data_IF_313162858812
#
_entry.id   IF_313162858812
#
_cell.length_a   1.000
_cell.length_b   1.000
_cell.length_c   1.000
_cell.angle_alpha   90.00
_cell.angle_beta   90.00
_cell.angle_gamma   90.00
#
_symmetry.space_group_name_H-M   'P 1'
#
loop_
_entity.id
_entity.type
_entity.pdbx_description
1 polymer ?
#
# COMPACT_ATOMS: atom_id res chain seq x y z
N UNK A 1 30.94 -7.33 -64.36
CA UNK A 1 30.54 -5.80 -63.54
C UNK A 1 29.89 -6.16 -61.88
N UNK A 2 30.68 -6.57 -60.96
CA UNK A 2 29.69 -7.08 -59.89
C UNK A 2 30.05 -6.36 -58.84
N UNK A 3 28.35 -5.30 -58.87
CA UNK A 3 28.66 -4.38 -57.34
C UNK A 3 28.48 -4.72 -56.02
N UNK A 4 29.35 -5.23 -55.77
CA UNK A 4 29.16 -5.67 -53.79
C UNK A 4 28.56 -4.73 -53.14
N UNK A 5 26.91 -4.69 -52.58
CA UNK A 5 26.54 -4.35 -51.35
C UNK A 5 27.21 -4.47 -50.11
N UNK A 6 28.05 -3.73 -50.01
CA UNK A 6 28.28 -3.66 -48.18
C UNK A 6 27.21 -3.43 -47.24
N UNK A 7 26.48 -4.00 -46.69
CA UNK A 7 25.70 -3.80 -45.65
C UNK A 7 26.40 -3.46 -44.41
N UNK A 8 26.44 -2.33 -44.07
CA UNK A 8 26.72 -1.75 -42.44
C UNK A 8 25.75 -2.47 -41.51
N UNK A 9 26.40 -3.47 -40.96
CA UNK A 9 25.19 -3.51 -39.21
C UNK A 9 25.61 -2.87 -38.23
N UNK A 10 24.71 -1.53 -38.10
CA UNK A 10 25.30 -0.88 -36.58
C UNK A 10 24.85 -1.76 -35.66
N UNK A 11 25.69 -2.19 -34.90
CA UNK A 11 25.62 -2.97 -33.57
C UNK A 11 25.42 -1.99 -32.41
N UNK A 12 23.90 -1.64 -32.43
CA UNK A 12 23.32 -0.59 -30.77
C UNK A 12 23.67 -1.55 -29.92
N UNK A 13 24.74 -0.99 -28.75
CA UNK A 13 24.75 -1.48 -27.82
C UNK A 13 23.85 -1.42 -26.79
N UNK A 14 23.26 -1.48 -26.42
CA UNK A 14 21.76 -1.30 -24.98
C UNK A 14 22.60 -1.83 -24.23
N UNK A 15 23.03 -0.74 -23.47
CA UNK A 15 23.62 -1.11 -21.90
C UNK A 15 22.36 -1.01 -21.33
N UNK A 16 22.10 -2.24 -21.14
CA UNK A 16 21.09 -2.57 -19.83
C UNK A 16 21.59 -2.18 -18.45
N UNK A 17 21.70 -1.54 -17.93
CA UNK A 17 22.15 -0.83 -16.67
C UNK A 17 21.14 -1.85 -15.19
N UNK A 18 21.50 -3.08 -15.39
CA UNK A 18 20.99 -3.64 -14.13
C UNK A 18 20.84 -3.06 -12.77
N UNK A 19 20.25 -2.10 -12.24
CA UNK A 19 20.06 -2.36 -10.98
C UNK A 19 20.01 -3.35 -10.41
N UNK A 20 20.97 -3.75 -9.74
CA UNK A 20 21.11 -4.88 -8.58
C UNK A 20 20.39 -4.57 -7.80
N UNK A 21 18.99 -4.96 -7.76
CA UNK A 21 18.00 -5.28 -6.72
C UNK A 21 18.58 -6.34 -5.50
N UNK A 22 18.79 -5.42 -4.39
CA UNK A 22 19.08 -6.85 -3.35
C UNK A 22 18.19 -7.62 -3.34
N UNK A 23 19.17 -8.72 -3.07
CA UNK A 23 18.01 -10.22 -3.06
C UNK A 23 17.88 -10.27 -1.86
N UNK A 24 16.64 -10.34 -1.35
CA UNK A 24 16.05 -11.04 -0.02
C UNK A 24 16.67 -12.57 0.10
N UNK A 25 17.30 -12.98 1.26
CA UNK A 25 17.74 -14.41 1.42
C UNK A 25 17.57 -14.61 2.48
N UNK A 26 16.83 -15.89 3.08
CA UNK A 26 16.87 -16.16 4.33
C UNK A 26 17.87 -16.52 5.41
N UNK A 27 18.32 -16.63 6.79
CA UNK A 27 19.23 -17.24 7.65
C UNK A 27 17.89 -17.11 8.85
N UNK A 28 18.58 -18.32 9.35
CA UNK A 28 18.46 -18.82 10.53
C UNK A 28 19.32 -18.58 11.70
N UNK A 29 19.07 -17.92 12.91
CA UNK A 29 19.72 -16.96 13.85
C UNK A 29 18.88 -17.70 15.34
N UNK A 30 19.62 -17.88 16.19
CA UNK A 30 19.70 -18.01 17.55
C UNK A 30 19.20 -16.38 18.61
N UNK A 31 18.50 -16.18 18.67
CA UNK A 31 18.35 -14.91 19.20
C UNK A 31 17.62 -15.20 20.70
N UNK A 32 18.13 -13.77 21.83
CA UNK A 32 17.77 -13.81 23.13
C UNK A 32 16.44 -12.43 23.20
N UNK A 33 15.61 -13.17 23.62
CA UNK A 33 14.30 -12.35 23.95
C UNK A 33 14.66 -11.43 25.17
N UNK A 34 13.01 -10.86 25.70
CA UNK A 34 13.06 -10.44 26.74
C UNK A 34 13.74 -9.05 27.51
N UNK A 35 13.82 -8.26 26.11
CA UNK A 35 14.38 -6.88 26.30
C UNK A 35 13.16 -5.88 26.48
N UNK A 36 12.97 -5.19 27.17
CA UNK A 36 12.64 -3.92 27.19
C UNK A 36 12.88 -2.83 26.73
N UNK A 37 12.12 -1.46 26.30
CA UNK A 37 12.57 -0.61 25.62
C UNK A 37 11.48 0.47 26.21
N UNK A 38 12.77 1.63 26.20
CA UNK A 38 11.84 2.87 26.92
C UNK A 38 12.31 3.70 26.11
N UNK A 39 11.22 4.99 25.96
CA UNK A 39 11.79 6.16 24.63
C UNK A 39 11.25 7.26 25.44
N UNK A 40 12.37 8.11 25.64
CA UNK A 40 11.66 9.62 26.48
C UNK A 40 12.00 9.22 27.94
N UNK A 41 12.04 8.06 28.96
CA UNK A 41 11.74 8.01 30.78
C UNK A 41 10.58 6.86 30.40
N UNK A 42 9.53 7.02 29.24
CA UNK A 42 8.32 6.20 29.17
C UNK A 42 8.52 4.47 28.68
N UNK A 43 7.95 3.87 28.91
CA UNK A 43 7.87 2.00 28.15
C UNK A 43 7.36 2.08 27.01
N UNK A 44 8.17 1.89 25.83
CA UNK A 44 7.30 2.36 25.01
C UNK A 44 6.66 0.74 24.45
N UNK A 45 5.25 0.86 24.04
CA UNK A 45 4.42 -0.19 23.70
C UNK A 45 5.16 -0.45 22.13
N UNK A 46 5.52 -1.50 21.62
CA UNK A 46 5.95 -2.05 20.70
C UNK A 46 5.30 -2.94 19.57
N UNK A 47 4.09 -3.02 18.98
CA UNK A 47 3.60 -3.04 18.29
C UNK A 47 3.61 -2.91 16.46
N UNK A 48 2.88 -4.04 16.14
CA UNK A 48 3.11 -4.27 14.20
C UNK A 48 1.90 -3.75 13.89
N UNK A 49 1.83 -3.28 12.56
CA UNK A 49 1.11 -2.87 11.95
C UNK A 49 -0.62 -3.32 12.11
N UNK A 50 -1.08 -4.32 12.45
CA UNK A 50 -1.85 -4.96 12.60
C UNK A 50 -2.11 -4.47 14.55
N UNK A 51 -1.46 -4.04 15.14
CA UNK A 51 -1.89 -3.79 16.56
C UNK A 51 -1.26 -5.06 17.54
N UNK A 52 -0.63 -5.60 16.54
CA UNK A 52 0.16 -6.99 17.02
C UNK A 52 1.48 -6.67 18.13
N UNK A 53 1.54 -7.11 19.63
CA UNK A 53 2.99 -7.05 19.99
C UNK A 53 3.96 -7.61 19.56
N UNK A 54 5.11 -6.68 19.08
CA UNK A 54 6.42 -7.58 18.92
C UNK A 54 7.71 -7.01 19.86
N UNK A 55 8.59 -7.77 19.88
CA UNK A 55 9.65 -8.35 20.78
C UNK A 55 11.11 -7.78 20.14
N UNK A 56 11.87 -6.80 20.82
CA UNK A 56 13.20 -6.73 21.00
C UNK A 56 13.82 -7.88 21.23
N UNK A 57 15.17 -8.05 20.31
CA UNK A 57 16.11 -9.37 20.58
C UNK A 57 17.21 -9.23 20.54
N UNK A 58 18.35 -9.88 21.20
CA UNK A 58 19.64 -9.49 20.20
C UNK A 58 20.24 -11.03 19.75
N UNK A 59 21.13 -10.65 18.81
CA UNK A 59 21.98 -11.23 18.01
C UNK A 59 23.41 -11.33 18.07
N UNK A 60 24.19 -12.04 18.24
CA UNK A 60 25.49 -11.97 18.88
C UNK A 60 25.90 -10.04 19.04
N UNK A 61 24.95 -9.95 20.80
CA UNK A 61 26.09 -8.84 21.05
C UNK A 61 24.89 -7.63 20.66
N UNK A 62 24.51 -7.61 18.95
CA UNK A 62 23.39 -6.49 19.23
C UNK A 62 22.26 -6.62 19.22
N UNK A 63 21.34 -5.21 19.88
CA UNK A 63 19.55 -5.49 20.02
C UNK A 63 19.27 -5.04 18.65
N UNK A 64 18.27 -5.66 18.50
CA UNK A 64 17.20 -5.38 17.19
C UNK A 64 16.49 -5.01 17.38
N UNK A 65 15.68 -4.00 16.86
CA UNK A 65 14.64 -3.83 17.64
C UNK A 65 13.24 -3.36 16.63
N UNK A 66 11.84 -3.26 16.57
CA UNK A 66 11.07 -3.44 15.30
C UNK A 66 11.18 -1.86 14.95
N UNK A 67 11.74 -1.68 14.22
CA UNK A 67 12.10 0.06 13.72
C UNK A 67 10.76 0.51 13.77
N UNK A 68 9.41 0.42 12.76
CA UNK A 68 8.23 0.73 12.93
C UNK A 68 7.61 0.94 14.56
N UNK A 69 7.66 0.36 15.43
CA UNK A 69 7.76 0.65 16.69
C UNK A 69 8.06 1.27 18.10
N UNK A 70 9.49 1.96 17.47
CA UNK A 70 10.60 2.63 17.62
C UNK A 70 10.02 4.03 17.55
N UNK A 71 10.03 4.04 15.66
CA UNK A 71 9.77 5.45 14.83
C UNK A 71 8.22 6.25 15.18
N UNK A 72 7.47 5.53 15.43
CA UNK A 72 6.21 5.39 16.00
C UNK A 72 6.65 6.38 17.27
N UNK A 73 7.26 5.38 18.41
CA UNK A 73 7.06 5.87 19.39
C UNK A 73 7.49 7.12 19.64
N UNK A 74 8.77 7.80 19.10
CA UNK A 74 9.03 8.75 18.65
C UNK A 74 8.79 10.14 17.69
N UNK A 75 7.46 10.26 17.29
CA UNK A 75 6.24 10.72 16.93
C UNK A 75 7.35 10.42 15.30
N UNK A 76 8.00 9.73 14.86
CA UNK A 76 8.31 9.19 13.16
C UNK A 76 7.32 8.43 12.47
N UNK A 77 6.73 8.86 10.98
CA UNK A 77 6.25 7.63 10.18
C UNK A 77 7.24 6.68 9.85
N UNK A 78 6.65 5.41 9.74
CA UNK A 78 7.84 4.13 8.96
C UNK A 78 6.82 3.49 7.84
N UNK A 79 7.18 4.04 6.36
CA UNK A 79 7.09 3.53 4.95
C UNK A 79 7.83 2.22 4.92
N UNK A 80 7.49 1.44 3.53
CA UNK A 80 8.08 0.22 3.60
C UNK A 80 8.01 0.63 1.54
N UNK A 81 9.08 0.33 0.79
CA UNK A 81 8.79 0.38 -0.27
C UNK A 81 9.47 -1.19 -1.05
N UNK A 82 7.88 -2.00 -1.18
CA UNK A 82 8.32 -2.89 -1.77
C UNK A 82 8.88 -3.19 -2.83
N UNK A 83 9.36 -2.14 -3.96
CA UNK A 83 10.20 -2.13 -5.02
C UNK A 83 11.49 -2.34 -4.79
N UNK A 84 11.71 -1.57 -4.14
CA UNK A 84 13.64 -1.55 -3.64
C UNK A 84 13.83 -2.32 -2.46
N UNK A 85 12.57 -2.51 -1.47
CA UNK A 85 12.80 -3.65 -0.43
C UNK A 85 13.28 -2.49 0.70
N UNK A 86 13.05 -1.36 0.33
CA UNK A 86 13.86 -0.22 1.46
C UNK A 86 12.36 0.03 2.69
N UNK A 87 12.80 0.19 4.05
CA UNK A 87 11.88 0.59 5.19
C UNK A 87 12.62 2.53 5.08
N UNK A 88 11.42 3.20 4.94
CA UNK A 88 11.55 4.73 5.10
C UNK A 88 11.19 4.93 5.94
N UNK A 89 11.87 6.14 7.01
CA UNK A 89 11.39 6.37 8.13
C UNK A 89 11.55 7.97 8.17
N UNK A 90 10.39 8.51 7.99
CA UNK A 90 10.01 10.12 8.13
C UNK A 90 10.20 10.58 9.62
N UNK A 91 11.31 11.61 9.54
CA UNK A 91 10.91 12.16 11.09
C UNK A 91 10.65 13.62 10.94
N UNK A 92 9.36 13.80 10.63
CA UNK A 92 8.46 15.23 10.20
C UNK A 92 7.42 15.59 11.38
N UNK A 93 7.50 16.59 11.72
CA UNK A 93 6.65 17.28 12.82
C UNK A 93 5.36 17.42 12.21
N UNK A 94 5.03 17.24 11.03
CA UNK A 94 3.69 17.91 10.52
C UNK A 94 2.74 16.60 10.20
N UNK A 95 1.74 17.16 11.14
CA UNK A 95 -0.06 16.58 11.20
C UNK A 95 0.00 15.70 9.80
N UNK A 96 -0.07 17.03 8.85
CA UNK A 96 -0.13 16.64 7.52
C UNK A 96 0.26 15.12 6.26
N UNK A 97 1.73 15.59 7.14
CA UNK A 97 2.48 14.43 6.14
C UNK A 97 2.35 13.00 6.95
N UNK A 98 2.27 13.06 8.23
CA UNK A 98 1.95 11.43 8.62
C UNK A 98 0.40 11.20 8.66
N UNK A 99 -0.80 12.37 7.91
CA UNK A 99 -1.93 11.79 7.35
C UNK A 99 -1.85 11.80 5.99
N UNK A 100 -0.82 12.17 5.20
CA UNK A 100 -0.56 11.62 3.63
C UNK A 100 -0.37 10.29 3.27
N UNK A 101 0.95 10.06 4.39
CA UNK A 101 1.53 8.00 4.28
C UNK A 101 0.01 7.38 5.03
N UNK A 102 -0.85 7.79 6.09
CA UNK A 102 -2.12 6.79 6.13
C UNK A 102 -2.93 6.74 5.28
N UNK A 103 -3.11 7.56 4.03
CA UNK A 103 -4.39 8.09 3.08
C UNK A 103 -3.17 7.00 1.83
N UNK A 104 -1.88 6.88 1.60
CA UNK A 104 -1.37 6.36 1.21
C UNK A 104 -1.32 4.53 1.14
N UNK A 105 -1.50 4.33 2.76
CA UNK A 105 -2.01 2.86 3.09
C UNK A 105 -3.30 2.82 2.98
N UNK A 106 -4.08 3.64 3.00
CA UNK A 106 -5.53 3.56 2.82
C UNK A 106 -5.65 2.91 1.27
N UNK A 107 -4.74 3.94 0.45
CA UNK A 107 -4.77 3.55 -0.61
C UNK A 107 -4.57 1.57 -1.01
N UNK A 108 -3.55 1.64 -0.96
CA UNK A 108 -2.82 0.23 -1.18
C UNK A 108 -4.14 -0.82 -0.41
N UNK A 109 -4.73 -0.30 0.66
CA UNK A 109 -5.30 -1.55 1.11
C UNK A 109 -6.95 -1.37 0.13
N UNK A 110 -7.52 -0.51 -0.02
CA UNK A 110 -8.25 -0.20 -1.37
C UNK A 110 -7.80 -1.11 -2.86
N UNK A 111 -6.95 -0.81 -2.87
CA UNK A 111 -6.57 -2.02 -4.41
C UNK A 111 -6.47 -3.18 -4.24
N UNK A 112 -5.94 -3.86 -2.94
CA UNK A 112 -5.93 -5.20 -2.41
C UNK A 112 -7.05 -5.60 -2.39
N UNK A 113 -8.19 -5.01 -1.64
CA UNK A 113 -9.72 -5.46 -1.67
C UNK A 113 -9.89 -5.66 -3.27
N UNK A 114 -9.89 -4.74 -3.80
CA UNK A 114 -10.09 -5.27 -4.98
C UNK A 114 -9.58 -6.57 -5.83
N UNK A 115 -8.66 -6.52 -5.55
CA UNK A 115 -7.87 -8.37 -5.94
C UNK A 115 -8.30 -9.09 -5.54
N UNK A 116 -8.62 -9.12 -4.41
CA UNK A 116 -9.50 -10.35 -3.13
C UNK A 116 -11.07 -10.64 -3.87
N UNK A 117 -11.94 -9.17 -4.43
CA UNK A 117 -12.90 -9.63 -5.20
C UNK A 117 -12.93 -10.15 -6.14
N UNK A 118 -12.40 -10.01 -7.21
CA UNK A 118 -11.68 -10.36 -8.14
C UNK A 118 -11.67 -11.84 -8.01
N UNK A 119 -10.14 -12.53 -7.48
CA UNK A 119 -10.08 -13.83 -6.63
C UNK A 119 -11.31 -14.69 -6.00
N UNK A 120 -11.84 -13.86 -5.44
CA UNK A 120 -13.69 -14.73 -5.01
C UNK A 120 -14.37 -15.15 -6.34
N UNK A 121 -14.50 -14.35 -7.17
CA UNK A 121 -15.18 -14.53 -8.15
C UNK A 121 -14.12 -15.58 -8.83
N UNK A 122 -13.14 -15.53 -9.15
CA UNK A 122 -12.83 -17.11 -9.97
C UNK A 122 -12.65 -17.77 -8.72
N UNK A 123 -12.93 -17.99 -7.68
CA UNK A 123 -12.92 -19.20 -6.82
C UNK A 123 -14.34 -19.62 -7.22
N UNK A 124 -15.72 -18.80 -6.87
CA UNK A 124 -16.62 -19.16 -7.30
C UNK A 124 -16.79 -19.40 -8.68
N UNK A 125 -16.18 -19.19 -9.66
CA UNK A 125 -16.17 -20.19 -11.25
C UNK A 125 -15.52 -21.10 -10.93
N UNK A 126 -14.51 -21.05 -10.56
CA UNK A 126 -13.93 -23.06 -9.94
C UNK A 126 -14.54 -23.69 -9.45
N UNK A 127 -15.49 -22.99 -8.93
CA UNK A 127 -16.59 -24.09 -7.91
C UNK A 127 -15.72 -24.39 -6.55
N UNK A 128 -14.76 -23.62 -6.60
CA UNK A 128 -13.93 -24.05 -4.61
C UNK A 128 -14.82 -23.25 -3.91
N UNK A 129 -15.48 -22.04 -4.38
CA UNK A 129 -16.63 -21.50 -2.81
C UNK A 129 -17.97 -21.91 -3.26
N UNK A 130 -19.00 -21.51 -2.59
CA UNK A 130 -20.28 -21.58 -2.71
C UNK A 130 -20.78 -20.42 -3.01
N UNK A 131 -22.10 -20.02 -3.80
CA UNK A 131 -22.68 -18.75 -4.31
C UNK A 131 -22.85 -17.87 -2.36
N UNK A 132 -22.89 -18.38 -1.28
CA UNK A 132 -23.12 -18.09 -0.21
C UNK A 132 -21.52 -17.30 0.56
N UNK A 133 -20.98 -18.67 0.49
CA UNK A 133 -19.84 -18.42 0.79
C UNK A 133 -19.19 -16.73 0.21
N UNK A 134 -18.95 -16.77 -1.22
CA UNK A 134 -18.46 -15.95 -1.94
C UNK A 134 -19.56 -14.56 -1.75
N UNK A 135 -20.77 -14.45 -1.06
CA UNK A 135 -21.44 -13.25 -0.80
C UNK A 135 -20.38 -12.89 0.67
N UNK A 136 -20.79 -14.05 1.33
CA UNK A 136 -20.01 -13.06 2.34
C UNK A 136 -19.11 -12.77 2.51
N UNK A 137 -17.91 -13.59 1.60
CA UNK A 137 -16.78 -13.07 1.44
C UNK A 137 -16.43 -11.77 1.25
N UNK A 138 -17.05 -11.03 0.02
CA UNK A 138 -17.71 -10.07 -0.53
C UNK A 138 -18.15 -8.83 0.47
N UNK A 139 -18.97 -9.06 1.26
CA UNK A 139 -19.53 -8.57 2.56
C UNK A 139 -18.13 -8.24 2.79
N UNK A 140 -17.67 -8.98 3.87
CA UNK A 140 -16.86 -8.63 4.80
C UNK A 140 -15.51 -7.93 3.81
N UNK A 141 -14.58 -7.74 2.31
CA UNK A 141 -14.08 -7.09 1.81
C UNK A 141 -14.84 -5.69 1.83
N UNK A 142 -15.97 -5.55 1.68
CA UNK A 142 -16.81 -4.06 1.89
C UNK A 142 -16.42 -3.29 2.88
N UNK A 143 -17.00 -4.17 3.97
CA UNK A 143 -16.77 -3.79 5.65
C UNK A 143 -15.40 -3.65 6.07
N UNK A 144 -14.36 -4.08 5.15
CA UNK A 144 -13.20 -3.76 5.46
C UNK A 144 -12.73 -2.18 4.88
N UNK A 145 -13.17 -2.39 3.65
CA UNK A 145 -12.72 -0.65 2.87
C UNK A 145 -13.54 0.29 3.73
N UNK A 146 -14.87 -0.23 4.65
CA UNK A 146 -15.85 1.25 5.21
C UNK A 146 -14.88 1.56 6.22
N UNK A 147 -14.20 0.81 6.77
CA UNK A 147 -13.96 0.71 8.36
C UNK A 147 -12.52 2.02 8.12
N UNK A 148 -11.25 1.44 6.94
CA UNK A 148 -10.46 2.51 6.43
C UNK A 148 -10.90 3.61 6.03
N UNK A 149 -11.95 4.26 5.52
CA UNK A 149 -12.27 5.25 4.90
C UNK A 149 -13.04 5.78 6.19
N UNK A 150 -13.73 5.54 7.25
CA UNK A 150 -14.26 6.00 8.58
C UNK A 150 -13.12 6.67 9.37
N UNK A 151 -11.81 5.49 9.36
CA UNK A 151 -11.24 6.06 9.88
C UNK A 151 -10.05 7.04 9.47
N UNK A 152 -10.25 7.38 8.18
CA UNK A 152 -9.22 8.03 7.37
C UNK A 152 -10.05 9.56 7.65
N UNK A 153 -11.52 9.46 7.42
CA UNK A 153 -12.14 10.59 7.57
C UNK A 153 -12.54 11.32 8.34
N UNK A 154 -12.31 10.57 9.93
CA UNK A 154 -12.53 10.78 10.70
C UNK A 154 -10.88 11.70 11.44
N UNK A 155 -9.63 11.24 10.97
CA UNK A 155 -8.55 12.17 11.51
C UNK A 155 -8.96 12.76 9.98
N UNK A 156 -9.13 13.47 8.66
CA UNK A 156 -9.49 14.10 7.57
C UNK A 156 -9.79 15.58 8.39
N UNK A 157 -11.18 15.62 9.27
CA UNK A 157 -11.74 16.03 9.92
C UNK A 157 -10.89 16.80 10.91
N UNK A 158 -9.94 15.98 11.62
CA UNK A 158 -9.63 17.00 12.50
C UNK A 158 -8.37 18.02 12.23
N UNK A 159 -7.96 17.69 10.63
CA UNK A 159 -7.02 18.50 10.04
C UNK A 159 -8.14 19.68 9.92
N UNK A 160 -8.83 19.68 9.08
CA UNK A 160 -9.71 20.55 8.47
C UNK A 160 -10.14 21.80 9.87
N UNK A 161 -10.34 21.20 11.32
CA UNK A 161 -10.99 21.79 11.99
C UNK A 161 -9.65 22.93 12.72
N UNK A 162 -8.22 22.15 12.33
CA UNK A 162 -7.13 22.77 12.89
C UNK A 162 -6.69 23.91 11.88
N UNK A 163 -7.34 23.89 10.59
CA UNK A 163 -7.63 24.91 10.23
C UNK A 163 -5.98 24.29 9.23
N UNK A 164 -4.93 23.40 8.81
CA UNK A 164 -3.86 22.92 8.36
C UNK A 164 -3.69 23.87 7.08
N UNK A 165 -2.40 23.96 7.02
CA UNK A 165 -2.25 24.83 5.86
C UNK A 165 -1.60 23.78 4.43
N UNK A 166 -1.69 22.84 4.63
CA UNK A 166 -1.49 21.87 3.58
C UNK A 166 -2.76 21.29 3.37
N UNK A 167 -3.82 21.52 3.99
CA UNK A 167 -5.20 20.99 3.68
C UNK A 167 -5.20 21.29 2.12
N UNK A 168 -5.13 21.82 1.51
CA UNK A 168 -5.32 22.22 -0.49
C UNK A 168 -4.80 20.95 -1.04
N UNK A 169 -3.16 20.04 -0.12
CA UNK A 169 -2.49 19.28 -1.52
C UNK A 169 -3.56 17.88 -0.61
N UNK A 170 -3.27 17.90 0.62
CA UNK A 170 -4.17 17.15 1.48
C UNK A 170 -6.10 16.52 0.81
N UNK A 171 -6.50 17.77 0.38
CA UNK A 171 -7.73 17.86 -0.53
C UNK A 171 -7.50 16.89 -1.81
N UNK A 172 -6.65 16.64 -2.71
CA UNK A 172 -6.46 15.92 -3.60
C UNK A 172 -6.00 14.39 -3.35
N UNK A 173 -5.48 14.35 -2.06
CA UNK A 173 -5.13 12.58 -1.62
C UNK A 173 -6.27 12.37 -1.59
N UNK A 174 -7.13 12.71 -1.06
CA UNK A 174 -8.44 12.21 -0.15
C UNK A 174 -9.91 11.94 -1.10
N UNK A 175 -9.73 13.18 -2.63
CA UNK A 175 -10.36 12.99 -3.43
C UNK A 175 -10.13 11.88 -4.23
N UNK A 176 -8.80 11.43 -4.55
CA UNK A 176 -8.24 10.63 -5.02
C UNK A 176 -8.52 9.12 -4.35
N UNK A 177 -8.80 9.17 -3.19
CA UNK A 177 -8.84 8.45 -1.89
C UNK A 177 -10.24 7.51 -2.20
N UNK A 178 -11.16 8.69 -2.00
CA UNK A 178 -12.67 8.43 -2.26
C UNK A 178 -13.02 8.06 -3.70
N UNK A 179 -12.44 8.08 -4.39
CA UNK A 179 -12.57 7.37 -6.00
C UNK A 179 -12.61 6.03 -5.49
N UNK A 180 -11.52 5.98 -5.18
CA UNK A 180 -10.67 4.44 -5.05
C UNK A 180 -12.16 3.85 -4.18
N UNK A 181 -12.01 4.19 -3.15
CA UNK A 181 -13.34 3.55 -2.61
C UNK A 181 -14.66 3.57 -3.32
N UNK A 182 -15.16 4.32 -3.84
CA UNK A 182 -16.24 4.26 -5.17
C UNK A 182 -15.53 3.14 -6.32
N UNK A 183 -14.50 3.01 -6.48
CA UNK A 183 -14.28 1.71 -7.56
C UNK A 183 -14.24 0.14 -6.66
N UNK A 184 -14.10 0.13 -5.59
CA UNK A 184 -14.29 -0.64 -4.37
C UNK A 184 -15.79 -1.10 -4.35
N UNK A 185 -16.69 -0.37 -4.50
CA UNK A 185 -17.97 -0.42 -3.93
C UNK A 185 -18.57 -0.83 -5.44
N UNK A 186 -18.12 -0.22 -7.16
CA UNK A 186 -18.43 -0.50 -7.87
C UNK A 186 -17.91 -2.78 -8.47
N UNK A 187 -16.71 -2.68 -7.74
CA UNK A 187 -16.36 -3.96 -8.24
C UNK A 187 -17.08 -5.20 -7.39
N UNK A 188 -17.53 -4.61 -6.08
CA UNK A 188 -18.16 -5.47 -5.21
C UNK A 188 -19.87 -6.08 -5.69
N UNK A 189 -19.96 -4.85 -6.66
CA UNK A 189 -21.67 -4.92 -6.73
C UNK A 189 -21.25 -5.75 -8.14
N UNK A 190 -20.28 -5.65 -9.36
CA UNK A 190 -20.22 -6.50 -10.15
C UNK A 190 -19.90 -8.01 -9.33
N UNK A 191 -19.18 -8.21 -8.21
CA UNK A 191 -18.79 -9.24 -7.40
C UNK A 191 -19.91 -10.44 -7.47
N UNK A 192 -20.77 -9.49 -6.59
CA UNK A 192 -22.27 -9.75 -6.14
C UNK A 192 -23.05 -10.93 -7.40
N UNK A 193 -22.97 -9.79 -8.37
CA UNK A 193 -23.85 -10.23 -9.83
C UNK A 193 -23.01 -11.56 -10.40
N UNK A 194 -21.83 -11.75 -10.06
CA UNK A 194 -20.93 -12.70 -10.92
C UNK A 194 -20.90 -14.45 -9.75
N UNK A 195 -21.45 -13.62 -8.45
CA UNK A 195 -21.48 -14.64 -7.56
C UNK A 195 -23.11 -15.38 -7.79
N UNK A 196 -23.84 -14.57 -8.16
CA UNK A 196 -25.54 -15.12 -8.07
C UNK A 196 -25.47 -15.49 -9.36
N UNK A 197 -24.73 -15.09 -10.50
CA UNK A 197 -25.03 -15.54 -12.22
C UNK A 197 -23.92 -15.64 -12.72
N UNK A 198 -22.72 -16.70 -12.97
CA UNK A 198 -20.85 -16.30 -13.03
C UNK A 198 -21.85 -16.12 -15.00
N UNK A 199 -20.81 -14.87 -15.49
CA UNK A 199 -20.66 -14.91 -16.78
C UNK A 199 -19.32 -14.22 -17.05
N UNK A 200 -18.83 -14.50 -17.92
CA UNK A 200 -17.32 -14.00 -19.31
C UNK A 200 -17.22 -12.54 -19.23
N UNK A 201 -18.70 -11.62 -19.29
CA UNK A 201 -18.69 -10.68 -19.35
C UNK A 201 -18.87 -9.60 -18.31
N UNK A 202 -19.52 -10.13 -17.30
CA UNK A 202 -19.09 -10.06 -15.84
C UNK A 202 -17.50 -10.07 -15.24
N UNK A 203 -17.22 -10.87 -15.58
CA UNK A 203 -15.23 -11.13 -15.04
C UNK A 203 -14.76 -9.80 -16.20
N UNK A 204 -14.72 -9.86 -17.20
CA UNK A 204 -13.97 -9.38 -18.26
C UNK A 204 -14.37 -8.00 -17.37
N UNK A 205 -15.26 -7.62 -16.91
CA UNK A 205 -15.98 -6.03 -17.11
C UNK A 205 -14.96 -5.40 -15.75
N UNK A 206 -14.82 -6.66 -14.81
CA UNK A 206 -13.82 -6.50 -13.50
C UNK A 206 -12.95 -6.43 -13.56
N UNK A 207 -12.17 -6.84 -14.50
CA UNK A 207 -10.72 -6.84 -15.47
C UNK A 207 -10.34 -5.18 -15.62
N UNK A 208 -11.28 -5.19 -16.75
CA UNK A 208 -11.39 -3.84 -16.78
C UNK A 208 -11.42 -2.05 -15.81
N UNK A 209 -12.64 -2.58 -14.81
CA UNK A 209 -12.88 -1.56 -13.93
C UNK A 209 -11.14 -1.61 -12.94
N UNK A 210 -10.62 -2.95 -12.58
CA UNK A 210 -9.21 -2.79 -11.89
C UNK A 210 -7.97 -2.29 -12.95
N UNK A 211 -7.66 -2.53 -14.45
CA UNK A 211 -7.06 -1.41 -15.08
C UNK A 211 -7.07 -0.33 -15.18
N UNK A 212 -8.49 0.39 -15.52
CA UNK A 212 -9.05 1.43 -15.27
C UNK A 212 -9.02 2.00 -14.19
N UNK A 213 -8.56 1.62 -13.13
CA UNK A 213 -8.11 2.05 -11.50
C UNK A 213 -6.26 2.32 -11.80
N UNK A 214 -6.05 1.30 -12.12
CA UNK A 214 -4.34 1.39 -12.29
C UNK A 214 -3.71 2.37 -12.86
N UNK A 215 -4.59 2.86 -13.90
CA UNK A 215 -4.23 3.55 -15.21
C UNK A 215 -5.02 5.55 -14.73
N UNK A 216 -5.14 5.47 -13.59
CA UNK A 216 -5.57 6.83 -13.27
C UNK A 216 -4.05 7.12 -12.17
N UNK A 217 -3.96 8.17 -11.71
CA UNK A 217 -3.42 9.20 -11.11
C UNK A 217 -4.27 8.62 -9.69
N UNK A 218 -3.91 7.75 -8.68
CA UNK A 218 -4.41 7.20 -7.59
C UNK A 218 -3.86 7.91 -6.47
N UNK A 219 -4.50 7.79 -5.02
CA UNK A 219 -4.22 8.23 -3.58
C UNK A 219 -2.75 8.50 -3.28
N UNK A 220 -2.01 7.62 -3.65
CA UNK A 220 -0.50 7.10 -3.06
C UNK A 220 0.65 8.16 -4.29
N UNK A 221 -0.13 8.46 -5.49
CA UNK A 221 0.25 9.14 -6.28
C UNK A 221 0.41 10.73 -6.13
N UNK A 222 -0.94 11.17 -5.60
CA UNK A 222 -0.87 12.29 -5.16
C UNK A 222 -0.05 12.72 -3.70
N UNK A 223 -0.09 11.79 -2.73
CA UNK A 223 0.77 11.81 -1.08
C UNK A 223 2.89 12.00 -1.96
N UNK A 224 2.76 10.98 -2.83
CA UNK A 224 3.77 10.76 -3.30
C UNK A 224 4.13 12.83 -3.75
N UNK A 225 3.46 12.75 -4.57
CA UNK A 225 3.75 14.63 -4.90
C UNK A 225 3.46 15.35 -3.73
N UNK A 226 2.95 15.30 -3.00
CA UNK A 226 2.61 16.16 -2.03
C UNK A 226 4.04 16.09 -1.27
N UNK A 227 4.76 15.26 -0.71
CA UNK A 227 5.77 14.77 0.48
C UNK A 227 6.65 15.47 -0.93
N UNK A 228 7.21 14.71 -2.03
CA UNK A 228 8.08 15.64 -3.00
C UNK A 228 8.51 17.24 -3.19
N UNK A 229 7.03 17.48 -3.19
CA UNK A 229 6.97 19.07 -2.63
C UNK A 229 7.52 19.55 -1.39
N UNK A 230 6.99 19.19 -0.21
CA UNK A 230 8.01 19.53 0.80
C UNK A 230 9.35 20.01 0.99
N UNK A 231 10.32 18.72 -0.21
CA UNK A 231 11.38 18.94 0.00
C UNK A 231 12.02 19.24 -0.93
N UNK A 232 11.46 20.10 -1.87
CA UNK A 232 11.97 21.55 -2.92
C UNK A 232 11.90 22.56 -2.53
N UNK A 233 11.42 22.62 -1.62
CA UNK A 233 12.00 23.92 -0.98
C UNK A 233 12.36 24.81 -0.12
N UNK A 234 13.71 23.70 0.27
CA UNK A 234 15.22 23.75 0.65
C UNK A 234 16.03 24.66 -0.42
#
# INVERSE_FOLDING_TARGET
MNKRFVAATTMMAMFVTTAAAATAYQKSITATYGIGLEINGNKANLTDVNGKTVEPFTYNGTTYVPIRAVAENMGSYVGYDASTKTAIVYQDDTEAIVFAHKIAEASQHMHSIIDALYSTCTARRDNIISVYQAKTDIQDLVNAGDTTMSEIESTYKILQDNSNIYLSDINNCMSALRYERQAVATAATNAVSYANSPSSSLLTRMQNDMISLGLRKGAQSYVDDFIDSMWTYE
#
